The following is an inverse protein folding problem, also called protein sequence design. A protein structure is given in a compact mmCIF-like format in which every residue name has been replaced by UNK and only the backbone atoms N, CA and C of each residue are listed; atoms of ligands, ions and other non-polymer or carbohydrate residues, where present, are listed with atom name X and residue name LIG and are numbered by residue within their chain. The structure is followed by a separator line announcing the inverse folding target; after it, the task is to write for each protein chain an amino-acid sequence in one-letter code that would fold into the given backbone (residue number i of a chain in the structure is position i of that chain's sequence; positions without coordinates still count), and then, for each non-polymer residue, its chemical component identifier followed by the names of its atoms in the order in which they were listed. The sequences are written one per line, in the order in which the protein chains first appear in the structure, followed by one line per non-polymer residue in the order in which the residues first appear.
data_IF_321355914558
#
_entry.id   IF_321355914558
#
_cell.length_a   1.000
_cell.length_b   1.000
_cell.length_c   1.000
_cell.angle_alpha   90.00
_cell.angle_beta   90.00
_cell.angle_gamma   90.00
#
_symmetry.space_group_name_H-M   'P 1'
#
loop_
_entity.id
_entity.type
_entity.pdbx_description
1 polymer ?
#
# COMPACT_ATOMS: atom_id res chain seq x y z
N UNK A 1 7.54 -12.12 22.95
CA UNK A 1 5.79 -11.38 22.51
C UNK A 1 5.71 -12.08 21.14
N UNK A 2 4.60 -12.36 20.88
CA UNK A 2 4.04 -12.24 20.00
C UNK A 2 3.65 -11.35 18.75
N UNK A 3 3.77 -11.91 17.25
CA UNK A 3 3.31 -10.64 16.47
C UNK A 3 1.86 -10.70 15.77
N UNK A 4 1.32 -9.42 15.78
CA UNK A 4 0.24 -9.49 14.90
C UNK A 4 0.08 -9.28 13.80
N UNK A 5 -0.35 -9.64 12.65
CA UNK A 5 -0.02 -9.59 10.80
C UNK A 5 -1.61 -9.30 11.09
N UNK A 6 -1.91 -7.92 10.58
CA UNK A 6 -3.38 -7.69 9.52
C UNK A 6 -3.46 -7.35 8.60
N UNK A 7 -4.32 -8.25 7.92
CA UNK A 7 -4.20 -8.20 6.08
C UNK A 7 -5.28 -8.00 5.80
N UNK A 8 -5.41 -6.65 4.94
CA UNK A 8 -6.46 -6.47 3.81
C UNK A 8 -6.86 -6.51 3.04
N UNK A 9 -7.36 -7.54 2.21
CA UNK A 9 -6.72 -8.24 0.96
C UNK A 9 -7.47 -6.71 -0.19
N UNK A 10 -8.31 -6.32 0.47
CA UNK A 10 -8.89 -5.32 -0.53
C UNK A 10 -9.29 -3.53 0.32
N UNK A 11 -8.57 -2.66 0.08
CA UNK A 11 -8.95 -1.30 0.60
C UNK A 11 -9.60 -0.43 0.28
N UNK A 12 -10.21 -1.09 -0.80
CA UNK A 12 -11.19 -0.02 -2.04
C UNK A 12 -12.56 -0.12 -1.21
N UNK A 13 -12.83 -1.51 -0.84
CA UNK A 13 -14.25 -1.78 -0.46
C UNK A 13 -14.33 -1.03 1.00
N UNK A 14 -13.22 -0.76 2.24
CA UNK A 14 -13.56 -0.05 2.71
C UNK A 14 -13.74 1.36 3.09
N UNK A 15 -13.18 1.88 1.97
CA UNK A 15 -12.67 2.91 1.88
C UNK A 15 -14.13 3.64 1.00
N UNK A 16 -14.72 2.65 0.56
CA UNK A 16 -15.98 2.68 -0.36
C UNK A 16 -17.84 2.76 -0.13
N UNK A 17 -17.05 1.58 1.94
CA UNK A 17 -18.33 1.59 2.72
C UNK A 17 -19.00 2.84 3.25
N UNK A 18 -18.74 3.83 2.75
CA UNK A 18 -19.63 5.52 3.55
C UNK A 18 -18.96 6.22 4.47
N UNK A 19 -17.81 5.10 5.27
CA UNK A 19 -17.02 5.47 6.36
C UNK A 19 -15.92 6.00 5.95
N UNK A 20 -15.04 6.07 4.25
CA UNK A 20 -13.95 6.64 4.06
C UNK A 20 -12.91 7.15 5.71
N UNK A 21 -13.56 8.27 6.13
CA UNK A 21 -12.89 9.24 7.10
C UNK A 21 -12.22 8.26 8.56
N UNK A 22 -13.18 7.50 8.63
CA UNK A 22 -13.07 6.72 9.84
C UNK A 22 -11.93 5.10 10.26
N UNK A 23 -12.20 4.54 8.64
CA UNK A 23 -11.45 3.78 8.37
C UNK A 23 -9.83 4.53 7.97
N UNK A 24 -9.54 5.23 7.06
CA UNK A 24 -8.53 6.15 7.07
C UNK A 24 -7.68 6.25 8.09
N UNK A 25 -8.94 6.80 9.53
CA UNK A 25 -8.18 7.31 10.47
C UNK A 25 -7.49 6.37 11.36
N UNK A 26 -8.47 5.19 11.56
CA UNK A 26 -8.01 3.71 12.10
C UNK A 26 -6.48 3.50 11.30
N UNK A 27 -6.66 3.45 9.88
CA UNK A 27 -5.36 2.62 9.17
C UNK A 27 -4.22 3.16 10.00
N UNK A 28 -4.27 4.25 9.91
CA UNK A 28 -3.50 5.55 10.35
C UNK A 28 -2.74 5.55 11.82
N UNK A 29 -3.77 5.16 12.59
CA UNK A 29 -3.37 5.22 14.02
C UNK A 29 -2.46 4.01 14.15
N UNK A 30 -3.17 2.91 13.88
CA UNK A 30 -2.31 1.41 13.98
C UNK A 30 -0.93 1.77 13.47
N UNK A 31 -0.85 1.81 11.83
CA UNK A 31 0.40 2.21 10.96
C UNK A 31 0.81 3.17 12.21
N UNK A 32 0.67 4.01 12.77
CA UNK A 32 1.91 4.99 13.79
C UNK A 32 2.13 4.45 15.12
N UNK A 33 1.17 3.60 15.96
CA UNK A 33 1.20 3.16 17.05
C UNK A 33 1.99 1.47 17.18
N UNK A 34 1.71 0.84 15.98
CA UNK A 34 1.44 -0.47 15.89
C UNK A 34 2.93 -1.02 16.21
N UNK A 35 4.19 -0.34 15.38
CA UNK A 35 5.42 -1.31 15.53
C UNK A 35 6.04 -0.87 16.93
N UNK A 36 5.87 -0.79 18.11
CA UNK A 36 6.49 -0.49 19.50
C UNK A 36 5.75 -1.37 19.75
N UNK A 37 4.51 -2.14 19.51
CA UNK A 37 3.80 -3.48 20.45
C UNK A 37 3.91 -4.94 19.22
N UNK A 38 4.33 -4.72 18.29
CA UNK A 38 4.83 -6.07 17.18
C UNK A 38 3.77 -6.14 16.64
N UNK A 39 2.58 -5.03 15.94
CA UNK A 39 1.41 -5.27 15.26
C UNK A 39 1.77 -4.98 14.18
N UNK A 40 1.56 -5.40 12.77
CA UNK A 40 2.22 -5.44 11.49
C UNK A 40 1.02 -5.03 10.37
N UNK A 41 0.77 -3.98 9.72
CA UNK A 41 -0.76 -3.77 9.01
C UNK A 41 -0.07 -4.41 7.60
N UNK A 42 -0.83 -5.36 6.17
CA UNK A 42 -0.15 -5.57 5.02
C UNK A 42 -1.83 -5.17 4.63
N UNK A 43 -1.84 -3.85 3.63
CA UNK A 43 -2.75 -3.64 2.91
C UNK A 43 -2.61 -3.88 1.76
N UNK A 44 -3.86 -4.60 0.73
CA UNK A 44 -3.82 -4.70 -0.62
C UNK A 44 -4.95 -4.00 -1.28
N UNK A 45 -5.18 -3.84 -2.94
CA UNK A 45 -6.05 -3.26 -2.89
C UNK A 45 -5.79 -3.61 -4.66
N UNK A 46 -6.42 -3.56 -5.53
CA UNK A 46 -6.80 -3.63 -7.21
C UNK A 46 -7.25 -2.65 -7.70
N UNK A 47 -7.64 -1.65 -7.06
CA UNK A 47 -7.88 -0.55 -7.46
C UNK A 47 -7.35 0.90 -7.17
N UNK A 48 -6.16 1.15 -7.93
CA UNK A 48 -4.98 1.43 -7.15
C UNK A 48 -5.30 3.59 -7.51
N UNK A 49 -6.35 3.92 -6.80
CA UNK A 49 -6.78 5.38 -7.26
C UNK A 49 -6.41 6.75 -6.01
N UNK A 50 -6.19 7.25 -6.44
CA UNK A 50 -5.86 8.83 -5.22
C UNK A 50 -7.30 8.75 -4.00
N UNK A 51 -8.15 8.19 -3.97
CA UNK A 51 -9.32 7.60 -3.58
C UNK A 51 -9.11 6.66 -2.46
N UNK A 52 -8.31 5.72 -3.02
CA UNK A 52 -8.13 4.54 -2.10
C UNK A 52 -6.74 4.58 -0.91
N UNK A 53 -5.96 5.06 -2.53
CA UNK A 53 -4.13 5.18 -1.65
C UNK A 53 -4.10 6.50 -1.72
N UNK A 54 -4.94 6.87 -0.52
CA UNK A 54 -5.05 8.71 0.10
C UNK A 54 -3.25 9.15 0.69
N UNK A 55 -3.49 10.23 0.19
CA UNK A 55 -1.87 10.91 0.73
C UNK A 55 -1.84 10.26 1.95
N UNK A 56 -2.67 10.45 3.27
CA UNK A 56 -2.44 9.70 4.35
C UNK A 56 -2.38 8.62 4.54
N UNK A 57 -3.20 7.76 3.78
CA UNK A 57 -2.52 6.11 3.77
C UNK A 57 -0.84 5.71 3.56
N UNK A 58 -0.74 7.11 2.36
CA UNK A 58 0.80 6.88 2.19
C UNK A 58 1.76 7.44 3.11
N UNK A 59 1.65 8.29 3.90
CA UNK A 59 2.02 9.03 4.69
C UNK A 59 2.41 8.21 5.69
N UNK A 60 2.02 6.96 6.04
CA UNK A 60 1.89 6.49 7.40
C UNK A 60 2.30 4.70 7.04
N UNK A 61 2.26 4.54 5.87
CA UNK A 61 2.98 2.97 5.07
C UNK A 61 4.01 3.65 4.11
N UNK A 62 5.14 3.53 4.74
CA UNK A 62 6.05 3.60 3.52
C UNK A 62 7.04 2.99 2.71
N UNK A 63 6.84 1.68 3.44
CA UNK A 63 6.67 0.25 2.76
C UNK A 63 5.78 -0.50 1.60
N UNK A 64 6.05 -0.13 0.00
CA UNK A 64 5.37 -0.78 -1.06
C UNK A 64 5.19 -1.58 -1.80
N UNK A 65 4.61 -1.90 -2.47
CA UNK A 65 4.58 -3.23 -3.49
C UNK A 65 3.70 -2.69 -4.47
N UNK A 66 4.45 -2.86 -5.60
CA UNK A 66 3.16 -2.65 -7.19
C UNK A 66 3.30 -3.90 -7.54
N UNK A 67 2.75 -4.57 -8.06
CA UNK A 67 2.56 -5.71 -9.06
C UNK A 67 2.06 -4.89 -10.66
N UNK A 68 1.94 -5.47 -11.66
CA UNK A 68 1.44 -4.98 -12.82
C UNK A 68 0.47 -3.92 -12.86
N UNK A 69 0.48 -3.05 -13.37
CA UNK A 69 -0.72 -1.92 -13.22
C UNK A 69 -1.30 -1.82 -14.75
N UNK A 70 -1.99 -0.98 -15.40
CA UNK A 70 -3.16 -0.94 -16.14
C UNK A 70 -1.74 0.40 -16.49
N UNK A 71 -1.55 1.92 -15.99
CA UNK A 71 -0.72 2.51 -16.32
C UNK A 71 0.39 3.48 -15.51
N UNK A 72 1.23 3.97 -15.73
CA UNK A 72 2.07 4.81 -15.31
C UNK A 72 1.33 5.66 -13.65
N UNK A 73 0.33 6.39 -14.14
CA UNK A 73 -0.93 6.90 -12.69
C UNK A 73 -1.07 5.90 -11.95
N UNK A 74 -1.24 4.71 -12.62
CA UNK A 74 -1.47 3.95 -11.36
C UNK A 74 -0.31 3.64 -10.31
N UNK A 75 1.00 3.06 -11.18
CA UNK A 75 2.48 2.98 -10.69
C UNK A 75 2.38 4.28 -10.04
N UNK A 76 1.98 5.71 -9.89
CA UNK A 76 2.63 6.52 -9.49
C UNK A 76 1.25 6.91 -8.59
N UNK A 77 0.18 5.89 -8.54
CA UNK A 77 -0.19 6.07 -7.11
C UNK A 77 0.27 5.25 -6.09
N UNK A 78 0.48 4.35 -6.35
CA UNK A 78 0.88 2.84 -5.52
C UNK A 78 2.46 3.63 -4.91
N UNK A 79 3.49 3.72 -5.92
CA UNK A 79 4.70 4.07 -6.06
C UNK A 79 5.38 5.47 -5.77
N UNK A 80 4.47 6.30 -6.04
CA UNK A 80 4.95 7.91 -6.06
C UNK A 80 6.30 7.72 -7.16
N UNK A 81 6.11 6.89 -8.40
CA UNK A 81 6.92 6.82 -9.45
C UNK A 81 6.18 5.65 -10.41
N UNK A 82 6.75 5.88 -12.25
CA UNK A 82 6.33 5.08 -12.96
C UNK A 82 7.07 3.60 -12.59
N UNK A 83 7.23 2.53 -13.58
CA UNK A 83 7.87 0.90 -13.75
C UNK A 83 6.56 -0.02 -13.61
N UNK A 84 5.48 0.49 -12.81
CA UNK A 84 4.96 -0.95 -12.31
C UNK A 84 4.19 -1.23 -13.59
N UNK A 85 3.84 -0.60 -14.59
CA UNK A 85 3.33 -0.45 -15.69
C UNK A 85 3.81 -1.09 -16.95
N UNK A 86 5.23 -1.26 -17.08
CA UNK A 86 5.90 -1.94 -17.61
C UNK A 86 6.50 -3.43 -17.64
N UNK A 87 5.88 -4.17 -15.93
CA UNK A 87 5.84 -5.20 -15.55
C UNK A 87 5.35 -6.34 -16.07
N UNK A 88 5.86 -7.62 -16.37
CA UNK A 88 5.30 -8.84 -16.99
C UNK A 88 4.39 -9.40 -16.61
N UNK A 89 3.46 -9.46 -15.03
CA UNK A 89 2.76 -10.13 -14.52
C UNK A 89 3.28 -11.12 -13.92
N UNK A 90 2.16 -12.08 -13.11
CA UNK A 90 2.14 -13.65 -13.20
C UNK A 90 3.13 -13.48 -11.99
N UNK A 91 3.59 -12.53 -11.08
CA UNK A 91 3.61 -12.26 -9.63
C UNK A 91 5.01 -10.96 -9.81
N UNK A 92 5.23 -10.50 -10.92
CA UNK A 92 6.69 -9.50 -11.35
C UNK A 92 6.11 -8.19 -10.42
N UNK A 93 6.57 -8.04 -9.91
CA UNK A 93 6.48 -6.71 -8.57
C UNK A 93 7.80 -5.95 -8.43
N UNK A 94 7.20 -4.38 -8.57
CA UNK A 94 8.38 -3.47 -7.74
C UNK A 94 8.00 -3.41 -6.54
N UNK A 95 9.34 -3.83 -5.64
CA UNK A 95 9.12 -3.77 -4.12
C UNK A 95 10.07 -2.47 -3.88
N UNK A 96 9.23 -1.56 -2.97
CA UNK A 96 10.17 -0.37 -2.93
C UNK A 96 10.21 -0.15 -0.84
N UNK A 97 11.11 -0.24 -0.11
CA UNK A 97 11.35 -0.33 1.16
C UNK A 97 11.15 0.88 1.56
N UNK A 98 10.54 1.23 2.53
CA UNK A 98 11.04 2.50 3.54
C UNK A 98 12.28 2.53 3.57
N UNK A 99 12.43 4.02 2.87
CA UNK A 99 14.01 4.59 2.67
C UNK A 99 15.44 4.29 1.62
N UNK A 100 14.25 3.35 0.92
CA UNK A 100 15.18 2.93 -0.53
C UNK A 100 15.18 4.14 -1.22
N UNK A 101 16.20 4.42 -2.19
CA UNK A 101 16.29 5.84 -2.75
C UNK A 101 15.62 4.71 -4.31
N UNK A 102 15.68 3.88 -4.36
CA UNK A 102 15.18 2.89 -5.76
C UNK A 102 13.95 1.95 -5.43
N UNK A 103 13.84 1.28 -6.41
CA UNK A 103 12.82 0.19 -6.23
C UNK A 103 13.30 -0.85 -6.51
N UNK A 104 12.97 -2.23 -6.22
CA UNK A 104 13.91 -3.07 -6.51
C UNK A 104 12.70 -4.45 -7.26
N UNK A 105 13.42 -4.57 -8.81
CA UNK A 105 12.51 -5.29 -9.30
C UNK A 105 12.44 -7.24 -9.19
N UNK A 106 11.55 -7.61 -8.17
CA UNK A 106 11.38 -8.75 -8.09
C UNK A 106 10.23 -9.86 -8.94
N UNK A 107 10.67 -11.27 -8.87
CA UNK A 107 10.00 -12.54 -9.26
C UNK A 107 10.05 -13.92 -8.54
#
# INVERSE_FOLDING_TARGET
MEYIVIVIDELADLMMSGNKKEVESNITRIAQMARAVGMHLIVATQRPSVDVITGLIKANIPSRIAFTVASQTDSRTILDRGGAEDLLGYGDMLYYPSGAAEADRVQ
#
